data_IF_077707260293
#
_entry.id   IF_077707260293
#
_cell.length_a   1.000
_cell.length_b   1.000
_cell.length_c   1.000
_cell.angle_alpha   90.00
_cell.angle_beta   90.00
_cell.angle_gamma   90.00
#
_symmetry.space_group_name_H-M   'P 1'
#
loop_
_entity.id
_entity.type
_entity.pdbx_description
1 polymer ?
#
# COMPACT_ATOMS: atom_id res chain seq x y z
N UNK A 1 30.52 3.52 -1.47
CA UNK A 1 28.98 3.33 -1.06
C UNK A 1 28.95 2.68 -2.74
N UNK A 2 28.04 1.59 -2.37
CA UNK A 2 27.51 1.10 -3.28
C UNK A 2 26.03 0.69 -3.26
N UNK A 3 24.83 0.93 -4.38
CA UNK A 3 23.72 0.48 -4.62
C UNK A 3 22.96 -0.10 -5.51
N UNK A 4 22.56 -1.69 -4.97
CA UNK A 4 22.20 -2.71 -6.03
C UNK A 4 20.83 -2.52 -5.80
N UNK A 5 19.77 -2.59 -7.31
CA UNK A 5 18.36 -2.42 -7.08
C UNK A 5 17.71 -3.90 -7.52
N UNK A 6 17.43 -4.41 -6.75
CA UNK A 6 16.91 -5.88 -6.82
C UNK A 6 15.09 -5.74 -7.55
N UNK A 7 14.45 -5.02 -7.12
CA UNK A 7 13.06 -4.97 -6.67
C UNK A 7 12.49 -3.57 -6.98
N UNK A 8 11.05 -3.24 -7.27
CA UNK A 8 10.07 -2.05 -7.61
C UNK A 8 11.55 -1.51 -8.72
N UNK A 9 12.20 -1.80 -9.58
CA UNK A 9 13.06 -1.41 -10.43
C UNK A 9 12.28 -1.90 -11.64
N UNK A 10 11.95 -1.00 -12.62
CA UNK A 10 11.52 -1.13 -14.05
C UNK A 10 9.70 -2.21 -13.53
N UNK A 11 8.97 -1.99 -12.27
CA UNK A 11 8.08 -2.62 -11.99
C UNK A 11 7.61 -2.22 -10.55
N UNK A 12 6.48 -2.11 -10.27
CA UNK A 12 5.49 -1.34 -8.93
C UNK A 12 5.51 -2.15 -7.74
N UNK A 13 6.54 -3.26 -7.87
CA UNK A 13 6.19 -4.15 -6.59
C UNK A 13 7.52 -5.02 -6.31
N UNK A 14 7.22 -5.45 -5.27
CA UNK A 14 8.70 -6.31 -4.54
C UNK A 14 9.74 -5.13 -3.95
N UNK A 15 9.74 -4.01 -3.39
CA UNK A 15 10.61 -3.26 -3.46
C UNK A 15 11.48 -4.03 -2.16
N UNK A 16 12.67 -3.45 -2.92
CA UNK A 16 14.21 -4.05 -2.27
C UNK A 16 15.66 -3.52 -3.27
N UNK A 17 16.23 -2.71 -2.47
CA UNK A 17 16.85 -1.82 -2.58
C UNK A 17 18.44 -2.27 -1.76
N UNK A 18 19.75 -2.95 -2.34
CA UNK A 18 20.79 -3.22 -1.12
C UNK A 18 21.52 -2.06 -0.96
N UNK A 19 22.17 -1.43 -0.50
CA UNK A 19 23.14 -0.36 0.10
C UNK A 19 24.16 -1.27 1.07
N UNK A 20 25.41 -1.11 0.12
CA UNK A 20 26.59 -1.54 1.21
C UNK A 20 27.59 -0.46 1.02
N UNK A 21 27.96 -0.57 2.64
CA UNK A 21 28.53 0.92 3.34
C UNK A 21 29.44 1.13 4.00
N UNK A 22 30.62 0.71 4.49
CA UNK A 22 31.27 0.53 5.64
C UNK A 22 31.35 -0.50 6.18
N UNK A 23 31.27 -1.46 4.99
CA UNK A 23 31.60 -2.91 5.94
C UNK A 23 29.97 -3.60 5.86
N UNK A 24 28.68 -3.00 6.03
CA UNK A 24 27.36 -3.02 6.20
C UNK A 24 26.85 -3.09 4.78
N UNK A 25 25.92 -4.31 5.07
CA UNK A 25 24.77 -4.45 4.12
C UNK A 25 23.16 -4.14 4.79
N UNK A 26 22.70 -3.03 4.09
CA UNK A 26 21.60 -2.45 4.61
C UNK A 26 20.42 -2.63 3.51
N UNK A 27 19.31 -3.38 3.43
CA UNK A 27 18.26 -3.26 3.06
C UNK A 27 17.33 -2.21 3.19
N UNK A 28 17.01 -1.19 1.86
CA UNK A 28 15.84 -0.47 2.22
C UNK A 28 14.75 -1.41 1.55
N UNK A 29 13.73 -1.28 2.56
CA UNK A 29 12.40 -2.48 2.04
C UNK A 29 13.07 -3.63 1.44
N UNK A 30 11.79 -4.78 2.01
CA UNK A 30 11.79 -6.27 1.34
C UNK A 30 10.55 -6.23 1.13
N UNK A 31 10.02 -6.08 -0.09
CA UNK A 31 8.72 -6.46 -0.02
C UNK A 31 8.21 -7.60 -1.49
N UNK A 32 6.82 -7.90 -1.38
CA UNK A 32 6.98 -9.14 -2.10
C UNK A 32 6.33 -8.72 -3.46
N UNK A 33 6.72 -9.17 -4.37
CA UNK A 33 6.86 -9.51 -5.78
C UNK A 33 5.29 -9.92 -6.18
N UNK A 34 4.32 -9.20 -6.53
CA UNK A 34 3.01 -9.29 -6.96
C UNK A 34 2.90 -8.98 -8.88
N UNK A 35 2.62 -9.81 -9.57
CA UNK A 35 2.34 -10.09 -10.73
C UNK A 35 1.98 -11.62 -11.20
N UNK A 36 2.38 -11.99 -12.49
CA UNK A 36 2.12 -12.87 -12.73
C UNK A 36 2.33 -14.44 -11.84
N UNK A 37 1.57 -15.24 -11.77
CA UNK A 37 1.63 -15.89 -10.27
C UNK A 37 2.77 -17.24 -10.73
N UNK A 38 3.51 -17.27 -11.73
CA UNK A 38 4.21 -18.18 -12.04
C UNK A 38 5.77 -17.38 -11.66
N UNK A 39 5.90 -16.21 -12.00
CA UNK A 39 6.83 -15.59 -11.70
C UNK A 39 6.93 -14.95 -10.16
N UNK A 40 5.97 -14.61 -10.02
CA UNK A 40 5.61 -13.90 -8.46
C UNK A 40 5.99 -15.61 -7.49
N UNK A 41 5.25 -16.54 -7.70
CA UNK A 41 5.80 -17.91 -7.20
C UNK A 41 7.71 -17.92 -6.84
N UNK A 42 8.40 -18.03 -8.25
CA UNK A 42 9.74 -17.78 -8.26
C UNK A 42 10.55 -16.79 -7.19
N UNK A 43 10.27 -15.33 -7.95
CA UNK A 43 10.91 -14.40 -7.07
C UNK A 43 10.62 -14.45 -5.83
N UNK A 44 9.60 -14.93 -4.87
CA UNK A 44 9.40 -14.60 -3.82
C UNK A 44 10.10 -15.54 -3.05
N UNK A 45 10.39 -16.88 -3.78
CA UNK A 45 11.06 -17.98 -2.72
C UNK A 45 12.35 -17.74 -3.21
N UNK A 46 12.45 -17.07 -4.04
CA UNK A 46 14.08 -17.09 -4.54
C UNK A 46 14.67 -15.60 -4.42
N UNK A 47 14.82 -14.96 -3.36
CA UNK A 47 15.27 -13.77 -3.02
C UNK A 47 16.41 -13.52 -3.38
N UNK A 48 17.01 -12.55 -4.33
CA UNK A 48 18.46 -11.86 -4.98
C UNK A 48 19.10 -11.79 -4.19
N UNK A 49 19.24 -11.92 -3.02
CA UNK A 49 20.20 -11.53 -1.64
C UNK A 49 20.58 -12.80 -0.85
N UNK A 50 21.56 -12.84 -0.45
CA UNK A 50 22.02 -14.31 0.65
C UNK A 50 21.13 -13.41 2.18
N UNK A 51 20.43 -13.69 2.79
CA UNK A 51 19.96 -13.74 3.95
C UNK A 51 20.74 -13.13 5.28
N UNK A 52 21.28 -14.18 5.26
CA UNK A 52 22.31 -14.15 6.01
C UNK A 52 23.58 -13.10 6.60
N UNK A 53 23.84 -12.40 5.32
CA UNK A 53 24.68 -11.66 4.86
C UNK A 53 23.69 -10.12 5.05
N UNK A 54 22.70 -9.62 5.01
CA UNK A 54 22.13 -8.56 5.75
C UNK A 54 22.12 -8.15 6.74
N UNK A 55 23.03 -7.14 7.26
CA UNK A 55 22.76 -6.66 8.50
C UNK A 55 21.94 -5.77 9.11
N UNK A 56 21.16 -4.80 8.29
CA UNK A 56 19.80 -3.72 8.33
C UNK A 56 18.63 -4.26 7.15
N UNK A 57 17.87 -3.86 8.08
CA UNK A 57 16.79 -3.56 7.10
C UNK A 57 15.97 -2.05 7.32
N UNK A 58 15.58 -1.56 6.61
CA UNK A 58 15.19 -0.33 6.87
C UNK A 58 13.96 -0.11 6.30
N UNK A 59 12.58 0.00 6.67
CA UNK A 59 11.31 -0.17 6.44
C UNK A 59 10.24 0.88 6.05
N UNK A 60 10.24 1.09 5.19
CA UNK A 60 9.82 2.54 4.52
C UNK A 60 8.02 3.05 4.91
N UNK A 61 7.52 1.84 4.82
CA UNK A 61 5.99 1.88 5.37
C UNK A 61 5.32 0.11 5.18
N UNK A 62 4.07 0.24 5.55
CA UNK A 62 3.72 -1.80 5.95
C UNK A 62 3.46 -2.07 4.37
N UNK A 63 2.79 -1.40 3.41
CA UNK A 63 2.58 -2.20 2.29
C UNK A 63 3.53 -3.65 2.05
N UNK A 64 2.47 -4.34 1.25
CA UNK A 64 2.70 -5.64 1.27
C UNK A 64 4.25 -6.01 0.25
N UNK A 65 3.71 -4.80 -0.52
CA UNK A 65 4.96 -4.92 -1.77
C UNK A 65 6.28 -3.85 -1.65
N UNK A 66 6.03 -3.51 0.13
CA UNK A 66 7.35 -3.51 0.45
C UNK A 66 7.81 -3.91 1.98
N UNK A 67 7.36 -4.90 2.45
CA UNK A 67 7.22 -5.77 3.35
C UNK A 67 7.18 -7.07 3.80
N UNK A 68 6.45 -7.80 2.60
CA UNK A 68 5.33 -8.75 2.54
C UNK A 68 7.04 -10.00 2.50
N UNK A 69 8.15 -9.47 1.88
CA UNK A 69 9.01 -10.73 2.04
C UNK A 69 9.90 -10.63 3.39
N UNK A 70 9.36 -9.69 4.38
CA UNK A 70 10.05 -9.91 5.29
C UNK A 70 10.19 -11.26 6.26
N UNK A 71 9.23 -11.51 6.63
CA UNK A 71 8.91 -13.32 6.92
C UNK A 71 9.99 -14.22 6.75
N UNK A 72 10.07 -14.58 5.00
CA UNK A 72 10.88 -15.02 4.05
C UNK A 72 12.17 -14.93 4.24
N UNK A 73 12.61 -13.71 4.72
CA UNK A 73 14.45 -12.98 4.55
C UNK A 73 14.47 -13.43 5.85
N UNK A 74 13.90 -13.50 7.10
CA UNK A 74 13.35 -14.45 8.30
C UNK A 74 14.22 -15.63 8.31
N UNK A 75 13.30 -16.48 7.37
CA UNK A 75 13.04 -17.67 7.12
C UNK A 75 14.26 -18.51 6.43
N UNK A 76 14.91 -17.66 5.81
CA UNK A 76 16.16 -17.44 4.81
C UNK A 76 17.52 -17.65 6.38
N UNK A 77 17.25 -17.15 7.08
CA UNK A 77 18.04 -16.89 8.24
C UNK A 77 18.91 -15.49 8.45
N UNK A 78 17.35 -14.27 7.92
CA UNK A 78 17.96 -13.19 8.42
C UNK A 78 17.71 -13.26 10.15
N UNK A 79 18.91 -12.16 11.13
CA UNK A 79 19.03 -11.94 12.28
C UNK A 79 19.07 -10.65 12.77
N UNK A 80 19.83 -9.54 11.46
CA UNK A 80 19.81 -8.45 11.78
C UNK A 80 18.61 -7.86 12.78
N UNK A 81 18.52 -6.43 12.49
CA UNK A 81 17.52 -5.30 13.01
C UNK A 81 16.91 -5.03 11.56
N UNK A 82 15.53 -4.71 12.03
CA UNK A 82 14.52 -4.02 10.81
C UNK A 82 14.09 -2.41 11.41
N UNK A 83 14.57 -1.41 11.28
CA UNK A 83 14.13 0.16 11.72
C UNK A 83 13.02 0.40 10.62
N UNK A 84 12.24 1.05 11.40
CA UNK A 84 10.86 1.25 10.94
C UNK A 84 10.09 2.32 12.25
N UNK A 85 9.00 3.14 11.55
CA UNK A 85 8.13 3.75 12.64
C UNK A 85 7.18 2.90 12.90
N UNK A 86 6.99 3.10 14.42
CA UNK A 86 6.21 2.07 15.83
C UNK A 86 4.55 1.97 14.71
N UNK A 87 3.93 3.01 14.06
CA UNK A 87 2.75 2.87 13.03
C UNK A 87 2.81 1.93 12.06
N UNK A 88 4.11 1.77 11.40
CA UNK A 88 4.73 0.94 10.38
C UNK A 88 4.54 -0.66 11.06
N UNK A 89 5.43 -0.75 12.49
CA UNK A 89 5.46 -2.15 12.64
C UNK A 89 4.21 -2.77 13.60
N UNK A 90 3.14 -1.66 13.68
CA UNK A 90 1.94 -2.35 14.41
C UNK A 90 1.11 -2.91 12.97
N UNK A 91 0.92 -2.09 12.08
CA UNK A 91 0.55 -2.42 10.70
C UNK A 91 1.15 -3.43 9.83
N UNK A 92 2.49 -3.91 9.91
CA UNK A 92 3.56 -4.86 9.76
C UNK A 92 2.37 -6.39 10.33
N UNK A 93 2.68 -6.66 11.92
CA UNK A 93 1.78 -7.04 12.58
C UNK A 93 0.47 -8.03 11.85
N UNK A 94 -0.59 -6.99 11.71
CA UNK A 94 -1.27 -7.58 11.06
C UNK A 94 -1.55 -8.00 9.62
N UNK A 95 -0.72 -7.37 8.99
CA UNK A 95 -0.77 -7.43 7.43
C UNK A 95 -0.07 -8.76 7.13
N UNK A 96 1.48 -8.94 7.96
CA UNK A 96 1.96 -9.88 7.32
C UNK A 96 1.00 -11.62 8.27
N UNK A 97 0.75 -11.18 9.44
CA UNK A 97 -0.08 -12.36 9.42
C UNK A 97 -1.76 -12.94 8.39
N UNK A 98 -2.11 -11.63 7.95
CA UNK A 98 -2.91 -12.16 7.44
C UNK A 98 -2.65 -12.24 5.86
N UNK A 99 -1.37 -11.89 5.26
CA UNK A 99 -0.93 -12.61 4.35
C UNK A 99 -0.25 -14.23 4.69
N UNK A 100 0.20 -14.35 5.80
CA UNK A 100 0.63 -15.84 5.87
C UNK A 100 -0.90 -16.63 5.54
N UNK A 101 -1.66 -15.91 6.24
CA UNK A 101 -3.10 -16.78 6.46
C UNK A 101 -3.43 -16.95 4.81
N UNK A 102 -3.72 -15.94 4.19
CA UNK A 102 -3.93 -15.88 2.80
C UNK A 102 -3.47 -16.81 1.99
N UNK A 103 -1.97 -16.94 2.16
CA UNK A 103 -1.22 -17.79 1.31
C UNK A 103 -1.03 -19.02 1.60
N UNK A 104 -1.38 -19.44 3.10
CA UNK A 104 -1.99 -21.23 3.08
C UNK A 104 -3.20 -21.52 3.22
N UNK A 105 -4.21 -20.26 2.49
CA UNK A 105 -5.61 -20.94 1.69
C UNK A 105 -5.47 -21.56 0.38
N UNK A 106 -4.72 -20.35 -0.08
CA UNK A 106 -4.48 -20.75 -1.67
C UNK A 106 -3.74 -22.45 -1.88
N UNK A 107 -2.74 -22.44 -1.00
CA UNK A 107 -2.05 -23.07 -0.54
C UNK A 107 -2.47 -25.10 -0.65
N UNK A 108 -3.52 -24.63 -0.03
CA UNK A 108 -4.28 -26.10 0.55
C UNK A 108 -5.19 -25.94 -0.89
N UNK A 109 -5.66 -25.36 -1.31
CA UNK A 109 -6.74 -25.45 -2.58
C UNK A 109 -5.81 -25.58 -3.70
N UNK A 110 -4.52 -25.43 -4.09
CA UNK A 110 -3.48 -25.64 -4.88
C UNK A 110 -2.85 -27.26 -5.03
N UNK A 111 -2.67 -26.98 -3.79
CA UNK A 111 -2.09 -28.67 -2.77
C UNK A 111 -3.39 -30.20 -3.21
N UNK A 112 -4.24 -29.45 -2.78
CA UNK A 112 -5.47 -30.75 -2.85
C UNK A 112 -5.28 -30.79 -4.15
N UNK A 113 -5.09 -30.04 -5.57
CA UNK A 113 -5.46 -30.67 -6.95
C UNK A 113 -3.82 -30.92 -7.25
N UNK A 114 -2.77 -30.82 -6.92
CA UNK A 114 -1.62 -31.17 -7.01
C UNK A 114 -1.15 -32.85 -6.82
N UNK A 115 -1.87 -32.97 -4.90
CA UNK A 115 -2.14 -34.29 -4.91
C UNK A 115 -2.51 -35.26 -5.45
N UNK A 116 -4.08 -35.19 -6.23
CA UNK A 116 -4.68 -35.85 -7.41
C UNK A 116 -4.10 -36.08 -8.43
N UNK A 117 -2.76 -35.20 -8.95
CA UNK A 117 -2.29 -35.05 -9.64
C UNK A 117 -0.64 -35.94 -9.85
N UNK A 118 -0.44 -36.40 -8.38
CA UNK A 118 0.71 -37.02 -7.55
C UNK A 118 1.71 -35.84 -7.95
N UNK A 119 1.71 -34.96 -7.73
CA UNK A 119 2.77 -33.85 -7.85
C UNK A 119 3.41 -33.47 -6.84
N UNK A 120 4.60 -33.38 -6.74
CA UNK A 120 5.15 -33.07 -5.46
C UNK A 120 4.58 -31.24 -4.89
N UNK A 121 3.77 -31.59 -3.23
CA UNK A 121 3.15 -30.33 -2.81
C UNK A 121 4.39 -29.07 -2.98
N UNK A 122 3.16 -27.91 -3.22
CA UNK A 122 4.44 -27.06 -2.00
C UNK A 122 4.42 -26.17 -0.91
N UNK A 123 5.47 -26.11 -0.46
CA UNK A 123 5.19 -25.31 0.94
C UNK A 123 4.79 -23.66 0.96
N UNK A 124 4.36 -23.60 2.09
CA UNK A 124 4.31 -22.28 2.19
C UNK A 124 5.58 -20.89 1.95
N UNK A 125 5.63 -19.99 1.70
CA UNK A 125 6.49 -18.91 1.25
C UNK A 125 7.47 -18.77 2.79
N UNK A 126 6.33 -18.55 4.08
CA UNK A 126 6.45 -18.86 5.26
C UNK A 126 5.66 -18.91 6.17
N UNK A 127 5.78 -18.56 7.27
CA UNK A 127 4.70 -19.54 8.27
C UNK A 127 4.70 -18.00 9.55
N UNK A 128 3.68 -18.25 10.04
CA UNK A 128 3.31 -17.78 11.88
C UNK A 128 4.67 -17.38 12.48
N UNK A 129 5.06 -18.42 12.28
CA UNK A 129 6.41 -18.59 13.46
C UNK A 129 7.35 -17.95 13.05
N UNK A 130 7.31 -17.84 11.87
CA UNK A 130 8.62 -16.39 10.74
C UNK A 130 8.20 -14.93 11.17
N UNK A 131 7.13 -15.10 10.92
CA UNK A 131 6.03 -13.74 11.22
C UNK A 131 6.60 -12.98 12.85
N UNK A 132 6.58 -14.01 13.20
CA UNK A 132 6.65 -14.12 15.33
C UNK A 132 7.99 -13.60 15.30
N UNK A 133 9.28 -14.31 14.55
CA UNK A 133 10.90 -14.23 14.43
C UNK A 133 10.89 -12.91 14.20
N UNK A 134 10.24 -12.58 12.95
CA UNK A 134 10.47 -11.16 12.03
C UNK A 134 9.95 -10.15 13.51
N UNK A 135 8.49 -9.57 14.07
CA UNK A 135 8.03 -9.28 15.23
C UNK A 135 9.49 -8.67 15.84
N UNK A 136 10.32 -9.44 17.12
CA UNK A 136 11.15 -9.09 17.95
C UNK A 136 12.56 -8.34 16.51
N UNK A 137 12.67 -8.50 15.41
CA UNK A 137 13.64 -7.50 15.32
C UNK A 137 13.02 -6.22 14.59
N UNK A 138 12.02 -6.00 14.93
CA UNK A 138 11.96 -4.66 14.58
C UNK A 138 12.60 -3.47 15.83
N UNK A 139 12.85 -2.71 15.20
CA UNK A 139 13.03 -1.64 16.21
C UNK A 139 12.29 -0.12 15.86
N UNK A 140 11.65 0.41 16.89
CA UNK A 140 10.88 1.29 16.47
C UNK A 140 11.56 2.89 15.96
N UNK A 141 11.77 3.75 15.66
CA UNK A 141 12.55 5.37 15.51
C UNK A 141 11.04 5.81 14.72
N UNK A 142 11.41 6.95 15.46
CA UNK A 142 10.73 8.04 15.50
C UNK A 142 10.75 9.25 14.47
N UNK A 143 10.24 9.81 13.98
CA UNK A 143 10.41 11.14 12.78
C UNK A 143 11.21 12.09 13.32
N UNK A 144 12.43 12.88 12.78
CA UNK A 144 13.38 13.35 13.26
C UNK A 144 14.47 13.31 14.45
N UNK A 145 14.74 11.83 14.55
CA UNK A 145 15.62 11.28 15.26
C UNK A 145 16.59 10.46 15.02
N UNK A 146 17.84 11.53 14.36
CA UNK A 146 18.81 11.22 14.04
C UNK A 146 19.53 9.56 14.45
N UNK A 147 19.48 8.94 14.19
CA UNK A 147 20.23 7.44 14.96
C UNK A 147 21.07 6.85 14.14
N UNK A 148 22.26 6.98 14.64
CA UNK A 148 23.26 5.63 14.07
C UNK A 148 23.29 4.41 14.08
N UNK A 149 22.97 3.62 13.06
CA UNK A 149 22.69 2.92 13.08
C UNK A 149 24.03 1.25 12.68
N UNK A 150 24.65 2.26 12.41
CA UNK A 150 26.16 1.34 12.79
C UNK A 150 27.08 2.56 12.37
N UNK A 151 28.58 2.27 12.74
CA UNK A 151 29.47 2.97 12.85
C UNK A 151 29.53 3.95 11.42
N UNK A 152 29.63 5.35 11.14
CA UNK A 152 29.33 6.50 10.01
C UNK A 152 28.17 6.00 9.41
N UNK A 153 26.82 5.21 9.38
CA UNK A 153 25.97 5.59 9.15
C UNK A 153 24.41 5.69 9.81
N UNK A 154 23.61 7.03 9.78
CA UNK A 154 23.08 7.76 10.18
C UNK A 154 21.73 7.44 9.76
N UNK A 155 20.49 6.55 10.48
CA UNK A 155 18.90 6.96 9.59
C UNK A 155 18.28 8.33 10.07
N UNK A 156 17.51 8.68 9.54
CA UNK A 156 17.07 9.93 10.30
C UNK A 156 15.53 9.19 9.18
N UNK A 157 13.86 9.33 10.28
CA UNK A 157 12.84 9.35 9.39
C UNK A 157 12.16 10.75 8.89
N UNK A 158 11.08 10.95 8.12
CA UNK A 158 10.37 12.27 7.44
C UNK A 158 9.33 11.37 6.86
N UNK A 159 8.39 11.95 7.55
CA UNK A 159 6.68 11.40 7.19
C UNK A 159 6.82 11.92 5.21
N UNK A 160 6.38 10.32 5.19
CA UNK A 160 6.00 9.97 3.58
C UNK A 160 4.88 10.61 3.02
N UNK A 161 3.59 10.50 4.52
CA UNK A 161 2.37 11.47 4.09
C UNK A 161 1.84 10.01 3.07
N UNK A 162 2.13 9.07 3.02
CA UNK A 162 1.55 7.71 1.89
C UNK A 162 0.51 6.87 2.66
N UNK A 163 0.77 6.20 3.45
CA UNK A 163 -0.20 5.43 4.46
C UNK A 163 0.31 5.69 6.23
N UNK A 164 -0.76 5.46 6.86
CA UNK A 164 -0.18 5.40 8.18
C UNK A 164 1.12 4.53 8.47
N UNK A 165 2.18 5.78 8.83
CA UNK A 165 3.50 5.30 9.42
C UNK A 165 4.25 5.31 8.16
N UNK A 166 3.97 5.40 6.88
CA UNK A 166 5.12 5.85 5.99
C UNK A 166 5.88 7.00 6.29
N UNK A 167 7.10 6.86 5.55
CA UNK A 167 8.13 7.71 6.30
C UNK A 167 9.06 7.19 5.06
N UNK A 168 9.96 8.70 4.63
CA UNK A 168 11.06 8.94 3.66
C UNK A 168 12.21 8.30 4.39
N UNK A 169 13.27 7.60 3.74
CA UNK A 169 14.28 7.47 4.46
C UNK A 169 15.36 8.21 4.20
N UNK A 170 16.35 9.06 5.01
CA UNK A 170 17.68 9.26 5.11
C UNK A 170 18.27 8.74 5.51
N UNK A 171 19.83 8.77 4.90
CA UNK A 171 20.79 7.98 5.40
C UNK A 171 21.76 8.90 4.73
N UNK A 172 22.75 9.37 5.96
CA UNK A 172 24.02 10.06 6.14
C UNK A 172 25.24 9.04 6.17
N UNK A 173 26.45 9.00 5.17
CA UNK A 173 26.99 7.86 5.30
C UNK A 173 28.65 8.43 5.38
N UNK A 174 29.25 8.58 6.86
CA UNK A 174 30.48 9.03 6.30
C UNK A 174 31.41 7.58 6.17
N UNK A 175 31.96 7.77 4.94
CA UNK A 175 33.19 6.43 4.56
C UNK A 175 34.04 6.96 5.30
N UNK A 176 35.20 6.12 5.85
CA UNK A 176 36.23 5.76 6.27
C UNK A 176 37.48 6.57 5.76
N UNK A 177 37.23 6.76 4.62
CA UNK A 177 37.98 7.68 3.59
C UNK A 177 37.87 9.13 3.47
N UNK A 178 37.07 9.56 3.64
CA UNK A 178 36.38 10.80 3.91
C UNK A 178 35.23 11.07 3.03
N UNK A 179 34.65 10.51 2.71
CA UNK A 179 33.64 10.68 1.32
C UNK A 179 32.53 10.90 2.06
N UNK A 180 31.56 11.53 2.08
CA UNK A 180 30.19 11.49 2.95
C UNK A 180 29.05 11.49 1.55
N UNK A 181 28.22 10.68 1.94
CA UNK A 181 26.62 10.40 1.36
C UNK A 181 25.39 11.04 1.87
N UNK A 182 24.70 11.51 1.18
CA UNK A 182 23.11 11.51 1.79
C UNK A 182 22.48 10.99 0.86
N UNK A 183 22.18 9.69 1.05
CA UNK A 183 21.13 9.23 0.11
C UNK A 183 19.82 9.51 1.22
N UNK A 184 18.27 10.13 0.19
CA UNK A 184 16.79 9.93 0.31
C UNK A 184 16.15 8.93 -0.24
N UNK A 185 15.26 8.31 0.17
CA UNK A 185 14.53 7.18 -0.08
C UNK A 185 13.27 7.61 -0.03
N UNK A 186 12.08 7.86 -1.17
CA UNK A 186 11.22 8.33 -0.88
C UNK A 186 10.23 7.31 -0.14
N UNK A 187 10.32 5.83 -0.20
CA UNK A 187 9.34 4.80 0.07
C UNK A 187 8.12 5.19 -0.90
N UNK A 188 7.07 5.41 -0.93
CA UNK A 188 6.18 5.75 -1.48
C UNK A 188 5.33 7.56 -1.11
N UNK A 189 5.71 8.36 -1.77
CA UNK A 189 4.69 9.40 -1.43
C UNK A 189 3.15 9.66 -1.59
N UNK A 190 3.23 9.90 -0.33
CA UNK A 190 1.32 10.34 -0.46
C UNK A 190 0.60 11.43 -1.32
N UNK A 191 -0.40 11.60 -1.76
CA UNK A 191 -1.37 12.60 -1.86
C UNK A 191 -0.94 13.93 -0.97
N UNK A 192 -0.74 14.97 -1.99
CA UNK A 192 -1.39 16.40 -0.82
C UNK A 192 -2.16 16.57 -0.52
N UNK A 193 -2.56 16.87 0.78
CA UNK A 193 -4.06 16.89 0.71
C UNK A 193 -4.58 15.89 0.54
N UNK A 194 -4.55 14.55 1.02
CA UNK A 194 -5.22 13.70 1.41
C UNK A 194 -6.07 13.07 2.62
N UNK A 195 -7.22 12.94 3.22
CA UNK A 195 -7.70 13.01 4.29
C UNK A 195 -7.03 12.38 5.55
N UNK A 196 -6.94 12.38 6.71
CA UNK A 196 -6.84 12.25 7.68
C UNK A 196 -5.32 12.16 8.30
N UNK A 197 -4.07 12.05 7.00
CA UNK A 197 -2.94 11.90 7.11
C UNK A 197 -2.22 13.05 7.13
N UNK A 198 -0.89 13.68 7.66
CA UNK A 198 -0.45 14.89 7.61
C UNK A 198 0.31 14.55 6.00
N UNK A 199 0.54 15.55 5.44
CA UNK A 199 1.30 15.92 4.28
C UNK A 199 2.81 15.09 4.31
N UNK A 200 3.12 14.97 3.33
CA UNK A 200 4.90 14.59 3.06
C UNK A 200 5.44 15.92 3.46
N UNK A 201 7.11 15.45 4.01
CA UNK A 201 7.61 16.85 4.36
C UNK A 201 8.89 16.60 2.83
N UNK A 202 9.88 17.58 3.51
CA UNK A 202 10.58 17.68 2.01
C UNK A 202 12.27 17.95 3.04
N UNK A 203 12.98 16.66 3.06
CA UNK A 203 14.13 16.54 3.41
C UNK A 203 14.91 17.46 2.22
N UNK A 204 15.92 17.98 2.81
CA UNK A 204 17.04 19.20 2.21
C UNK A 204 18.10 18.37 1.91
N UNK A 205 19.15 18.52 0.95
CA UNK A 205 20.52 18.16 0.95
C UNK A 205 21.07 16.51 0.32
N UNK A 206 20.42 16.07 0.05
CA UNK A 206 20.36 14.73 -0.25
C UNK A 206 21.58 14.63 -1.79
N UNK A 207 22.76 13.85 -1.54
CA UNK A 207 23.63 13.60 -2.98
C UNK A 207 22.38 12.82 -3.82
N UNK A 208 22.45 11.82 -3.27
CA UNK A 208 21.77 10.88 -3.95
C UNK A 208 20.19 10.03 -3.70
N UNK A 209 19.16 10.58 -4.87
CA UNK A 209 17.77 10.21 -4.25
C UNK A 209 17.04 8.93 -5.22
N UNK A 210 16.58 8.20 -4.73
CA UNK A 210 16.06 7.28 -5.00
C UNK A 210 14.44 7.40 -4.83
N UNK A 211 13.47 7.62 -5.67
CA UNK A 211 12.40 8.37 -5.85
C UNK A 211 10.96 7.45 -6.47
N UNK A 212 9.68 7.13 -6.05
CA UNK A 212 8.56 6.30 -6.94
C UNK A 212 8.45 7.12 -8.20
N UNK A 213 7.90 6.30 -8.63
CA UNK A 213 7.41 6.60 -10.00
C UNK A 213 5.94 6.23 -10.50
N UNK A 214 5.15 6.01 -9.52
CA UNK A 214 4.02 5.12 -10.01
C UNK A 214 3.03 6.24 -10.74
N UNK A 215 2.72 6.94 -10.19
CA UNK A 215 1.88 8.08 -11.50
C UNK A 215 2.74 9.13 -11.98
N UNK A 216 4.30 9.02 -12.22
CA UNK A 216 5.01 10.23 -13.03
C UNK A 216 4.33 10.17 -14.10
N UNK A 217 3.40 9.99 -14.73
CA UNK A 217 2.71 10.05 -16.34
C UNK A 217 1.28 10.52 -16.07
N UNK A 218 0.88 11.02 -15.29
CA UNK A 218 -0.81 10.80 -14.83
C UNK A 218 -0.97 12.24 -13.89
N UNK A 219 -1.91 12.67 -13.69
CA UNK A 219 -2.72 13.76 -12.84
C UNK A 219 -3.85 12.88 -12.46
N UNK A 220 -4.11 13.05 -10.96
CA UNK A 220 -5.18 12.45 -10.39
C UNK A 220 -6.38 14.19 -10.37
N UNK A 221 -7.61 13.59 -10.36
CA UNK A 221 -8.62 14.26 -10.21
C UNK A 221 -8.70 14.89 -9.33
N UNK A 222 -9.35 16.03 -8.93
CA UNK A 222 -9.61 16.97 -7.87
C UNK A 222 -10.67 16.10 -6.67
N UNK A 223 -9.84 15.82 -5.62
CA UNK A 223 -10.62 15.29 -4.68
C UNK A 223 -11.76 15.78 -3.77
N UNK A 224 -12.14 17.01 -4.48
CA UNK A 224 -13.58 17.80 -4.12
C UNK A 224 -14.67 17.15 -4.52
N UNK A 225 -14.07 16.67 -5.84
CA UNK A 225 -15.40 15.67 -6.46
C UNK A 225 -15.52 13.94 -5.77
N UNK A 226 -15.06 14.02 -4.60
CA UNK A 226 -14.98 12.43 -4.11
C UNK A 226 -16.47 12.80 -2.99
N UNK A 227 -16.71 14.00 -2.00
CA UNK A 227 -17.95 14.04 -1.69
C UNK A 227 -19.09 13.71 -2.27
N UNK A 228 -19.03 14.45 -3.44
CA UNK A 228 -20.32 15.39 -3.98
C UNK A 228 -20.31 13.61 -4.87
N UNK A 229 -19.52 12.78 -5.70
CA UNK A 229 -20.06 11.52 -6.20
C UNK A 229 -20.41 10.35 -4.62
N UNK A 230 -20.04 10.44 -3.64
CA UNK A 230 -20.43 9.51 -2.33
C UNK A 230 -21.74 9.87 -2.34
N UNK A 231 -21.76 11.72 -1.82
CA UNK A 231 -23.94 11.83 -1.88
C UNK A 231 -24.24 11.74 -2.92
N UNK A 232 -24.04 11.62 -4.11
CA UNK A 232 -24.82 10.99 -5.03
C UNK A 232 -25.55 9.47 -5.07
N UNK A 233 -24.03 8.95 -4.54
CA UNK A 233 -24.35 7.40 -4.81
C UNK A 233 -25.57 6.85 -3.66
N UNK A 234 -24.89 7.70 -2.17
CA UNK A 234 -26.14 7.28 -1.24
C UNK A 234 -26.98 7.74 -1.44
N UNK A 235 -27.92 9.41 -2.05
CA UNK A 235 -28.95 9.39 -2.07
C UNK A 235 -29.53 8.51 -2.91
N UNK A 236 -28.95 7.54 -4.08
CA UNK A 236 -29.26 6.67 -5.54
C UNK A 236 -30.08 5.42 -4.63
N UNK A 237 -28.64 5.01 -4.00
CA UNK A 237 -28.96 3.39 -3.32
C UNK A 237 -30.36 3.70 -2.34
N UNK A 238 -30.44 5.08 -1.25
CA UNK A 238 -31.42 5.58 -0.76
C UNK A 238 -32.74 5.36 -0.92
N UNK A 239 -33.22 6.07 -2.00
CA UNK A 239 -34.49 6.34 -3.17
C UNK A 239 -34.66 4.55 -3.99
N UNK A 240 -33.60 4.01 -4.15
CA UNK A 240 -33.73 2.48 -4.95
C UNK A 240 -33.94 1.30 -3.73
N UNK A 241 -33.64 1.62 -2.30
CA UNK A 241 -33.58 0.60 -1.68
C UNK A 241 -32.44 -0.59 -1.94
N UNK A 242 -30.99 -0.16 -2.33
CA UNK A 242 -30.28 -1.07 -3.10
C UNK A 242 -28.71 -1.07 -2.29
N UNK A 243 -28.14 -1.78 -2.75
CA UNK A 243 -26.43 -2.02 -2.29
C UNK A 243 -25.38 -1.04 -2.80
N UNK A 244 -24.38 -0.20 -2.38
CA UNK A 244 -23.09 0.14 -3.19
C UNK A 244 -21.87 -0.63 -2.51
N UNK A 245 -21.43 -1.27 -3.03
CA UNK A 245 -20.49 -2.18 -2.81
C UNK A 245 -18.87 -1.77 -3.02
N UNK A 246 -18.52 -1.58 -2.50
CA UNK A 246 -17.26 -0.71 -2.42
C UNK A 246 -15.88 -1.54 -2.39
N UNK A 247 -15.20 -2.36 -3.18
CA UNK A 247 -14.16 -2.61 -3.28
C UNK A 247 -13.05 -1.88 -2.85
N UNK A 248 -12.39 -2.18 -1.83
CA UNK A 248 -11.69 -1.54 -0.66
C UNK A 248 -10.15 -2.56 -0.17
N UNK A 249 -8.94 -1.53 -0.71
CA UNK A 249 -7.84 -2.24 0.25
C UNK A 249 -8.45 -1.95 2.05
N UNK A 250 -7.65 -2.60 2.83
CA UNK A 250 -7.28 -3.31 4.08
C UNK A 250 -7.32 -1.83 4.97
N UNK A 251 -5.99 -1.05 4.28
CA UNK A 251 -5.29 -0.06 4.97
C UNK A 251 -4.76 0.88 4.12
N UNK A 252 -5.59 2.14 4.69
CA UNK A 252 -5.72 3.44 4.28
C UNK A 252 -6.67 3.91 3.19
N UNK A 253 -7.28 2.73 2.17
CA UNK A 253 -8.70 3.54 1.49
C UNK A 253 -9.88 3.07 2.10
N UNK A 254 -9.95 1.78 3.50
CA UNK A 254 -11.54 1.70 4.11
C UNK A 254 -11.41 2.63 5.16
N UNK A 255 -10.30 3.42 5.78
CA UNK A 255 -10.33 4.64 6.42
C UNK A 255 -10.56 5.81 5.97
N UNK A 256 -10.05 5.83 4.48
CA UNK A 256 -10.41 7.28 3.84
C UNK A 256 -12.09 7.17 3.85
N UNK A 257 -12.44 5.80 3.21
CA UNK A 257 -13.85 6.10 2.47
C UNK A 257 -14.68 6.18 3.75
N UNK A 258 -14.51 5.72 5.01
CA UNK A 258 -15.28 5.81 6.67
C UNK A 258 -14.76 7.47 7.08
N UNK A 259 -13.73 8.19 6.73
CA UNK A 259 -13.97 9.35 6.93
C UNK A 259 -15.00 10.60 5.65
N UNK A 260 -14.67 10.05 4.34
CA UNK A 260 -15.76 10.70 3.63
C UNK A 260 -17.13 10.66 4.42
N UNK A 261 -17.80 9.22 4.78
CA UNK A 261 -18.82 8.76 5.04
C UNK A 261 -19.24 10.08 6.58
N UNK A 262 -18.44 10.17 7.56
CA UNK A 262 -18.05 10.51 8.78
C UNK A 262 -18.39 12.31 8.03
N UNK A 263 -18.05 13.00 7.46
CA UNK A 263 -18.01 13.97 6.97
C UNK A 263 -19.58 14.54 6.15
N UNK A 264 -19.94 13.18 5.30
CA UNK A 264 -21.14 13.59 4.85
C UNK A 264 -22.24 13.58 5.80
N UNK A 265 -22.14 12.97 6.72
CA UNK A 265 -22.79 12.77 8.46
C UNK A 265 -23.06 13.87 9.11
N UNK A 266 -21.41 14.62 9.30
CA UNK A 266 -21.38 15.73 9.82
C UNK A 266 -22.54 17.01 8.74
N UNK A 267 -22.44 16.68 7.58
CA UNK A 267 -22.93 17.75 6.57
C UNK A 267 -24.55 17.61 6.29
N UNK A 268 -25.12 16.66 7.48
CA UNK A 268 -26.70 15.81 6.79
C UNK A 268 -26.51 15.53 5.55
N UNK A 269 -25.62 14.86 5.03
CA UNK A 269 -25.55 14.23 3.47
C UNK A 269 -26.23 12.89 3.40
N UNK A 270 -25.39 12.05 4.24
CA UNK A 270 -25.66 10.64 5.02
C UNK A 270 -27.24 10.34 5.19
N UNK A 271 -27.85 9.80 4.55
CA UNK A 271 -29.19 9.52 4.43
C UNK A 271 -29.40 8.58 5.65
N UNK A 272 -30.09 8.35 6.41
CA UNK A 272 -30.60 7.95 8.35
C UNK A 272 -30.42 6.53 8.02
N UNK A 273 -31.53 5.84 6.82
CA UNK A 273 -31.83 4.83 6.59
C UNK A 273 -30.70 3.98 6.02
N UNK A 274 -29.51 4.75 5.76
CA UNK A 274 -27.96 4.01 4.86
C UNK A 274 -27.41 2.85 6.26
N UNK A 275 -26.92 1.94 6.19
CA UNK A 275 -26.66 0.99 7.03
C UNK A 275 -24.93 0.87 6.14
N UNK A 276 -24.12 1.11 7.36
CA UNK A 276 -22.75 1.28 6.33
C UNK A 276 -22.21 0.24 6.80
N UNK A 277 -21.42 -0.92 6.02
CA UNK A 277 -20.71 -2.40 6.74
C UNK A 277 -19.19 -2.29 6.21
N UNK A 278 -18.66 -2.49 6.81
CA UNK A 278 -17.18 -2.83 7.25
C UNK A 278 -16.61 -4.28 6.94
N UNK A 279 -16.82 -4.97 5.90
CA UNK A 279 -16.68 -6.57 5.90
C UNK A 279 -15.22 -6.97 5.62
N UNK A 280 -14.31 -6.70 6.66
CA UNK A 280 -13.14 -7.14 6.58
C UNK A 280 -12.29 -7.13 7.99
N UNK A 281 -11.94 -8.19 8.77
CA UNK A 281 -11.58 -8.50 9.71
C UNK A 281 -10.22 -7.50 9.95
N UNK A 282 -9.30 -7.48 9.03
CA UNK A 282 -7.97 -6.54 9.00
C UNK A 282 -8.14 -5.55 8.92
N UNK A 283 -9.47 -4.53 7.81
CA UNK A 283 -9.98 -3.10 8.32
C UNK A 283 -10.11 -2.68 9.45
N UNK A 284 -10.84 -3.98 10.07
CA UNK A 284 -11.19 -3.43 11.36
C UNK A 284 -9.69 -3.32 12.12
N UNK A 285 -9.31 -4.54 12.15
CA UNK A 285 -7.92 -4.13 13.14
C UNK A 285 -7.05 -2.73 12.98
N UNK A 286 -7.13 -2.41 11.19
CA UNK A 286 -6.24 -1.50 11.15
C UNK A 286 -6.54 -0.23 11.23
N UNK A 287 -8.24 0.07 11.38
CA UNK A 287 -9.44 1.03 11.95
C UNK A 287 -8.53 1.10 13.31
N UNK A 288 -8.53 0.63 14.12
CA UNK A 288 -7.87 0.49 15.63
C UNK A 288 -6.64 0.91 15.84
N UNK A 289 -5.76 0.83 14.59
CA UNK A 289 -3.72 0.93 15.12
C UNK A 289 -4.02 2.63 14.60
N UNK A 290 -5.07 2.77 13.20
CA UNK A 290 -5.37 4.10 12.98
C UNK A 290 -5.65 5.01 14.46
N UNK A 291 -6.49 4.54 15.20
CA UNK A 291 -7.43 5.37 16.21
C UNK A 291 -6.15 5.76 17.37
N UNK A 292 -4.91 4.80 17.28
CA UNK A 292 -3.97 4.43 18.22
C UNK A 292 -2.90 5.76 18.02
N UNK A 293 -2.95 5.67 16.48
CA UNK A 293 -1.80 6.89 16.39
C UNK A 293 -2.26 7.94 15.59
N UNK A 294 -2.88 8.59 16.73
CA UNK A 294 -3.24 9.93 16.20
C UNK A 294 -2.28 11.32 16.02
N UNK A 295 -0.75 11.06 16.24
CA UNK A 295 -0.02 11.97 16.10
C UNK A 295 0.65 12.56 14.82
N UNK A 296 0.08 11.59 14.13
CA UNK A 296 0.19 11.51 12.58
C UNK A 296 -0.95 12.08 11.48
N UNK A 297 -1.97 12.29 12.13
CA UNK A 297 -3.06 13.42 11.69
C UNK A 297 -3.14 14.41 11.69
N UNK A 298 -3.55 14.87 9.91
CA UNK A 298 -4.05 16.29 9.79
C UNK A 298 -4.62 17.00 10.86
N UNK A 299 -4.01 18.34 10.68
CA UNK A 299 -5.22 19.34 11.37
C UNK A 299 -6.62 19.05 11.09
N UNK A 300 -7.28 18.78 10.15
CA UNK A 300 -8.95 18.89 10.09
C UNK A 300 -8.84 17.32 10.89
N UNK A 301 -8.56 16.59 11.23
CA UNK A 301 -8.52 15.31 11.81
C UNK A 301 -8.54 15.60 13.33
N UNK A 302 -7.46 15.92 14.11
CA UNK A 302 -6.76 16.70 14.96
C UNK A 302 -7.92 17.08 15.47
N UNK A 303 -8.46 18.32 14.62
CA UNK A 303 -9.52 19.41 15.54
C UNK A 303 -11.15 18.35 15.53
N UNK A 304 -11.43 17.37 14.67
CA UNK A 304 -12.63 16.54 15.22
C UNK A 304 -12.24 15.84 16.56
N UNK A 305 -11.01 15.25 16.32
CA UNK A 305 -10.59 14.40 18.01
C UNK A 305 -10.82 15.62 19.00
N UNK A 306 -10.78 16.77 18.71
CA UNK A 306 -10.56 18.06 19.87
C UNK A 306 -11.86 18.13 20.51
N UNK A 307 -12.47 18.13 19.18
CA UNK A 307 -14.52 18.54 19.43
C UNK A 307 -15.05 17.33 19.78
N UNK A 308 -14.28 16.13 20.33
CA UNK A 308 -15.32 14.73 20.46
C UNK A 308 -15.74 13.84 19.96
N UNK A 309 -15.58 14.66 18.43
CA UNK A 309 -15.76 13.27 17.16
C UNK A 309 -14.59 12.78 17.07
N UNK A 310 -14.79 11.10 16.33
CA UNK A 310 -14.05 10.44 16.06
C UNK A 310 -14.04 10.52 14.36
N UNK A 311 -12.50 10.66 13.65
CA UNK A 311 -12.56 10.68 12.10
C UNK A 311 -12.88 9.54 11.42
N UNK A 312 -12.68 8.42 12.28
CA UNK A 312 -12.78 6.47 11.95
C UNK A 312 -14.34 6.64 12.09
N UNK A 313 -14.94 6.73 12.43
CA UNK A 313 -16.76 6.21 12.33
C UNK A 313 -17.46 6.73 11.83
N UNK A 314 -18.77 6.58 11.52
CA UNK A 314 -20.21 7.60 10.85
C UNK A 314 -21.31 6.98 11.32
N UNK A 315 -22.49 7.23 11.48
CA UNK A 315 -23.63 6.84 11.88
C UNK A 315 -23.75 5.56 11.00
N UNK A 316 -24.54 4.56 12.03
CA UNK A 316 -24.83 3.31 11.24
C UNK A 316 -23.54 2.25 10.76
N UNK A 317 -22.15 2.64 11.16
CA UNK A 317 -21.22 1.74 10.36
C UNK A 317 -21.82 0.69 11.83
N UNK A 318 -20.94 -0.52 10.98
CA UNK A 318 -20.54 -2.13 11.64
C UNK A 318 -19.60 -2.35 11.00
N UNK A 319 -18.82 -3.05 11.73
CA UNK A 319 -17.63 -4.24 11.19
C UNK A 319 -18.24 -5.59 11.56
N UNK A 320 -17.85 -6.27 10.58
CA UNK A 320 -18.54 -7.65 10.32
C UNK A 320 -17.22 -8.40 10.58
N UNK A 321 -17.58 -9.03 11.44
CA UNK A 321 -16.49 -9.89 12.59
C UNK A 321 -15.89 -11.24 11.49
N UNK A 322 -17.13 -12.30 11.30
CA UNK A 322 -17.38 -13.47 11.32
C UNK A 322 -18.12 -13.21 9.52
N UNK A 323 -17.58 -15.05 9.45
CA UNK A 323 -18.47 -15.68 7.91
C UNK A 323 -19.56 -15.40 7.74
N UNK A 324 -20.75 -15.65 8.70
CA UNK A 324 -21.87 -15.99 8.88
C UNK A 324 -22.54 -14.88 9.01
N UNK A 325 -22.08 -13.62 9.35
CA UNK A 325 -22.73 -12.02 9.31
C UNK A 325 -22.26 -11.55 7.77
N UNK A 326 -21.15 -12.37 7.70
CA UNK A 326 -20.43 -11.54 5.80
C UNK A 326 -21.89 -12.40 5.09
N UNK A 327 -22.20 -13.46 5.11
CA UNK A 327 -22.94 -14.07 4.50
C UNK A 327 -24.52 -13.59 4.65
N UNK A 328 -24.78 -13.23 5.61
CA UNK A 328 -26.18 -12.56 5.76
C UNK A 328 -26.05 -11.34 5.36
N UNK A 329 -25.20 -10.03 4.49
CA UNK A 329 -25.53 -9.13 4.18
C UNK A 329 -25.82 -9.34 2.37
N UNK A 330 -25.42 -10.20 2.05
CA UNK A 330 -26.07 -10.88 0.61
C UNK A 330 -27.62 -11.02 0.65
N UNK A 331 -28.06 -11.51 1.39
CA UNK A 331 -29.45 -11.74 1.95
C UNK A 331 -30.26 -10.60 2.48
N UNK A 332 -29.79 -9.86 2.90
CA UNK A 332 -30.31 -8.87 3.76
C UNK A 332 -30.76 -7.39 2.38
N UNK A 333 -32.21 -7.30 2.58
CA UNK A 333 -32.54 -5.49 1.31
C UNK A 333 -32.52 -4.63 2.59
N UNK A 334 -32.50 -3.51 1.75
CA UNK A 334 -32.82 -2.02 2.26
C UNK A 334 -31.37 -1.12 1.80
N UNK A 335 -31.44 0.21 1.75
CA UNK A 335 -29.64 0.82 1.59
C UNK A 335 -28.95 0.53 2.33
N UNK A 336 -27.57 0.11 2.00
CA UNK A 336 -26.80 -0.28 2.40
C UNK A 336 -25.57 0.18 1.53
N UNK A 337 -24.28 0.21 2.45
CA UNK A 337 -22.74 0.39 1.84
C UNK A 337 -21.50 -1.10 1.94
N UNK A 338 -21.30 -1.41 1.48
CA UNK A 338 -20.53 -2.44 2.03
C UNK A 338 -19.32 -2.54 1.47
N UNK A 339 -18.44 -1.82 2.54
CA UNK A 339 -16.92 -1.72 1.64
C UNK A 339 -15.88 -3.30 2.41
N UNK A 340 -15.65 -3.62 1.05
CA UNK A 340 -14.92 -4.91 1.90
C UNK A 340 -13.76 -5.44 0.61
N UNK A 341 -12.89 -6.08 1.23
CA UNK A 341 -11.16 -5.90 0.68
C UNK A 341 -11.42 -7.50 -0.47
N UNK A 342 -10.94 -7.58 -0.97
CA UNK A 342 -9.33 -6.54 -1.63
C UNK A 342 -9.78 -5.78 -2.56
N UNK A 343 -8.96 -4.79 -2.14
CA UNK A 343 -9.52 -3.78 -3.24
C UNK A 343 -9.30 -3.79 -4.82
N UNK A 344 -8.70 -4.66 -5.75
CA UNK A 344 -8.26 -5.11 -6.87
C UNK A 344 -9.62 -6.59 -7.11
N UNK A 345 -10.18 -7.12 -6.18
CA UNK A 345 -11.41 -8.47 -6.23
C UNK A 345 -10.37 -9.43 -6.83
N UNK A 346 -9.46 -9.34 -6.46
CA UNK A 346 -8.67 -10.93 -6.44
C UNK A 346 -8.70 -12.06 -5.45
N UNK A 347 -9.14 -11.67 -4.55
CA UNK A 347 -9.45 -12.56 -3.56
C UNK A 347 -10.84 -11.66 -2.23
N UNK A 348 -10.57 -12.47 -1.03
CA UNK A 348 -11.52 -12.11 0.19
C UNK A 348 -13.20 -12.14 -0.18
N UNK A 349 -13.15 -11.44 1.00
CA UNK A 349 -15.18 -11.54 1.00
C UNK A 349 -15.98 -10.30 -0.26
N UNK A 350 -15.00 -9.95 -0.46
CA UNK A 350 -15.63 -8.80 -2.05
C UNK A 350 -15.96 -9.56 -2.99
N UNK A 351 -15.11 -11.13 -3.31
CA UNK A 351 -15.79 -11.48 -4.37
C UNK A 351 -17.18 -12.59 -4.28
N UNK A 352 -17.65 -12.39 -2.83
CA UNK A 352 -18.78 -12.69 -2.45
C UNK A 352 -19.86 -12.66 -2.69
N UNK A 353 -19.68 -10.61 -2.23
CA UNK A 353 -20.52 -9.30 -2.60
C UNK A 353 -20.72 -9.16 -3.51
N UNK A 354 -19.46 -9.41 -4.62
CA UNK A 354 -19.59 -9.09 -6.17
C UNK A 354 -20.64 -10.20 -6.99
N UNK A 355 -20.64 -11.46 -6.99
CA UNK A 355 -21.24 -12.28 -7.07
C UNK A 355 -23.47 -12.40 -6.86
N UNK A 356 -23.02 -11.51 -5.98
CA UNK A 356 -24.67 -10.88 -5.55
C UNK A 356 -25.29 -9.92 -5.96
N UNK A 357 -24.07 -8.88 -5.82
CA UNK A 357 -24.32 -7.48 -6.43
C UNK A 357 -24.42 -6.95 -7.55
N UNK A 358 -23.51 -7.72 -8.28
CA UNK A 358 -23.70 -7.66 -9.75
C UNK A 358 -24.54 -8.08 -10.61
N UNK A 359 -25.76 -8.66 -10.11
CA UNK A 359 -26.52 -9.28 -11.24
C UNK A 359 -27.91 -8.15 -10.65
N UNK A 360 -27.97 -7.00 -10.18
CA UNK A 360 -28.90 -6.29 -9.95
C UNK A 360 -28.85 -4.79 -10.41
N UNK A 361 -29.51 -4.23 -11.05
CA UNK A 361 -29.61 -2.87 -11.89
C UNK A 361 -29.49 -1.77 -11.04
N UNK A 362 -30.28 -1.91 -9.99
CA UNK A 362 -30.60 -0.83 -8.92
C UNK A 362 -29.02 -0.66 -8.09
N UNK A 363 -28.01 -1.89 -8.03
CA UNK A 363 -26.68 -1.69 -7.33
C UNK A 363 -25.85 -1.27 -7.86
N UNK A 364 -25.04 -0.10 -7.33
CA UNK A 364 -23.61 0.25 -7.30
C UNK A 364 -22.57 -0.36 -6.99
N UNK A 365 -21.44 -0.71 -8.02
CA UNK A 365 -19.97 -1.09 -7.77
C UNK A 365 -19.06 0.23 -7.86
N UNK A 366 -18.68 0.39 -6.71
CA UNK A 366 -17.49 1.74 -7.11
C UNK A 366 -16.17 1.53 -6.49
N UNK A 367 -15.65 1.54 -7.62
CA UNK A 367 -14.02 1.24 -7.72
C UNK A 367 -13.34 2.45 -7.51
N UNK A 368 -13.00 2.26 -5.99
CA UNK A 368 -11.90 3.16 -5.50
C UNK A 368 -10.18 3.17 -5.84
N UNK A 369 -9.74 3.64 -7.24
CA UNK A 369 -8.39 3.94 -7.39
C UNK A 369 -8.39 2.57 -8.59
N UNK A 370 -6.71 2.77 -8.43
CA UNK A 370 -6.27 1.88 -9.99
C UNK A 370 -6.74 0.37 -9.57
N UNK A 371 -6.96 -0.45 -11.19
CA UNK A 371 -7.31 -1.69 -11.10
C UNK A 371 -5.73 -1.92 -11.98
N UNK A 372 -5.08 -3.03 -11.62
CA UNK A 372 -3.99 -3.72 -12.34
C UNK A 372 -4.67 -4.29 -13.23
N UNK A 373 -3.43 -4.53 -14.59
CA UNK A 373 -4.29 -5.37 -15.98
C UNK A 373 -4.69 -7.05 -15.07
N UNK A 374 -5.63 -7.55 -15.96
CA UNK A 374 -5.96 -9.03 -15.78
C UNK A 374 -6.73 -9.65 -14.51
N UNK A 375 -6.63 -8.36 -13.47
CA UNK A 375 -7.61 -8.64 -12.20
C UNK A 375 -9.08 -8.06 -12.40
N UNK A 376 -9.92 -9.21 -11.69
CA UNK A 376 -11.43 -9.17 -11.80
C UNK A 376 -11.88 -7.68 -11.68
N UNK A 377 -11.21 -6.73 -10.95
CA UNK A 377 -11.45 -5.77 -10.64
C UNK A 377 -11.44 -4.66 -12.39
N UNK A 378 -10.07 -4.77 -13.10
CA UNK A 378 -10.21 -4.30 -14.14
C UNK A 378 -11.10 -4.65 -15.13
N UNK A 379 -11.33 -6.04 -15.06
CA UNK A 379 -12.87 -6.42 -16.13
C UNK A 379 -14.02 -5.89 -15.25
N UNK A 380 -14.17 -5.45 -14.67
CA UNK A 380 -15.56 -4.68 -13.82
C UNK A 380 -15.31 -3.35 -14.31
N UNK A 381 -14.40 -2.66 -14.04
CA UNK A 381 -14.28 -1.51 -14.88
C UNK A 381 -14.54 -1.10 -16.36
N UNK A 382 -14.00 -2.22 -17.05
CA UNK A 382 -14.32 -2.23 -18.56
C UNK A 382 -15.72 -3.19 -18.99
N UNK A 383 -16.50 -3.09 -17.66
CA UNK A 383 -17.44 -3.14 -18.10
C UNK A 383 -18.02 -4.30 -19.03
N UNK A 384 -16.89 -5.54 -18.96
CA UNK A 384 -17.10 -6.87 -19.53
C UNK A 384 -17.76 -7.63 -19.05
N UNK A 385 -18.74 -8.49 -19.76
CA UNK A 385 -19.83 -9.12 -19.58
C UNK A 385 -20.14 -11.10 -20.61
N UNK A 386 -20.37 -11.69 -19.98
CA UNK A 386 -20.24 -12.07 -18.42
C UNK A 386 -18.78 -11.87 -17.71
N UNK A 387 -19.10 -11.50 -16.06
CA UNK A 387 -17.92 -11.74 -15.52
C UNK A 387 -17.50 -13.07 -14.94
N UNK A 388 -16.23 -13.41 -14.74
CA UNK A 388 -15.86 -14.89 -14.09
C UNK A 388 -15.80 -14.34 -12.52
N UNK A 389 -16.56 -14.79 -11.75
CA UNK A 389 -16.64 -14.37 -10.06
C UNK A 389 -16.62 -15.44 -9.84
N UNK A 390 -15.81 -16.50 -8.54
CA UNK A 390 -15.24 -17.31 -7.98
C UNK A 390 -15.45 -18.38 -8.84
N UNK A 391 -14.90 -18.50 -10.14
CA UNK A 391 -15.34 -19.99 -11.13
C UNK A 391 -16.33 -19.88 -12.03
N UNK A 392 -17.29 -18.89 -11.29
CA UNK A 392 -19.20 -19.07 -12.10
C UNK A 392 -18.84 -17.72 -13.05
N UNK A 393 -20.07 -18.21 -14.02
CA UNK A 393 -19.79 -16.88 -14.91
C UNK A 393 -21.24 -15.72 -14.42
N UNK A 394 -21.49 -14.59 -14.03
CA UNK A 394 -22.08 -13.64 -13.68
C UNK A 394 -22.63 -12.36 -14.52
N UNK A 395 -23.61 -12.22 -14.97
CA UNK A 395 -23.89 -11.45 -15.53
C UNK A 395 -23.86 -10.20 -14.65
N UNK A 396 -23.24 -8.68 -15.72
CA UNK A 396 -23.26 -7.53 -15.24
C UNK A 396 -24.21 -6.78 -15.63
N UNK A 397 -25.42 -6.51 -14.43
CA UNK A 397 -26.41 -5.98 -14.13
C UNK A 397 -26.20 -4.30 -13.52
N UNK A 398 -25.51 -4.84 -12.57
CA UNK A 398 -25.28 -3.67 -11.30
C UNK A 398 -24.49 -2.14 -12.48
N UNK A 399 -24.74 -0.74 -11.45
CA UNK A 399 -24.23 0.24 -12.45
C UNK A 399 -22.09 0.06 -11.72
N UNK A 400 -21.63 0.60 -12.63
CA UNK A 400 -20.22 0.51 -12.39
C UNK A 400 -19.84 1.47 -12.42
N UNK A 401 -18.79 2.40 -11.05
CA UNK A 401 -18.65 3.47 -10.92
C UNK A 401 -17.19 3.78 -10.60
N UNK A 402 -16.45 4.49 -10.89
CA UNK A 402 -15.02 4.85 -10.97
C UNK A 402 -15.06 6.12 -10.05
N UNK A 403 -14.23 6.44 -8.94
CA UNK A 403 -13.44 7.45 -8.35
C UNK A 403 -11.81 7.33 -8.28
N UNK A 404 -11.42 8.08 -8.82
CA UNK A 404 -9.50 7.97 -9.33
C UNK A 404 -8.87 8.97 -8.30
N UNK A 405 -9.87 9.70 -7.23
CA UNK A 405 -9.31 10.92 -6.56
C UNK A 405 -8.92 10.54 -5.28
N UNK A 406 -8.94 8.97 -5.26
CA UNK A 406 -8.51 8.67 -3.98
C UNK A 406 -7.46 7.60 -3.98
N UNK A 407 -6.52 8.23 -5.08
CA UNK A 407 -5.04 7.22 -5.08
C UNK A 407 -4.30 7.60 -3.59
N UNK A 408 -3.62 6.46 -2.72
CA UNK A 408 -2.90 7.31 -2.29
C UNK A 408 -1.31 7.72 -2.31
N UNK A 409 -0.98 7.58 -3.46
CA UNK A 409 -0.01 7.88 -4.66
C UNK A 409 0.49 9.58 -5.25
N UNK A 410 1.47 10.21 -4.77
CA UNK A 410 1.38 11.20 -5.34
C UNK A 410 1.07 11.20 -7.14
N UNK A 411 0.77 11.85 -7.42
CA UNK A 411 0.76 12.11 -8.89
C UNK A 411 1.36 13.48 -9.34
N UNK A 412 1.42 13.04 -10.60
CA UNK A 412 2.80 13.88 -11.73
C UNK A 412 3.04 15.39 -10.72
N UNK A 413 1.29 15.93 -10.60
CA UNK A 413 1.55 17.23 -9.72
C UNK A 413 2.72 17.49 -8.53
N UNK A 414 1.97 16.18 -7.38
CA UNK A 414 2.76 16.63 -6.49
C UNK A 414 4.12 15.39 -6.39
N UNK A 415 4.40 14.45 -6.71
CA UNK A 415 5.84 14.24 -7.58
C UNK A 415 6.97 15.44 -7.87
N UNK A 416 6.14 15.97 -9.20
CA UNK A 416 7.25 17.57 -9.36
C UNK A 416 6.88 18.65 -8.47
N UNK A 417 5.99 18.95 -7.31
CA UNK A 417 5.67 19.22 -6.32
C UNK A 417 7.11 19.01 -5.38
N UNK A 418 6.94 17.91 -4.77
CA UNK A 418 8.21 17.34 -4.05
C UNK A 418 9.67 17.33 -4.63
N UNK A 419 9.54 17.04 -5.82
CA UNK A 419 11.11 17.05 -6.12
C UNK A 419 11.63 18.05 -6.26
N UNK A 420 11.18 19.31 -6.81
CA UNK A 420 11.47 21.10 -6.72
C UNK A 420 11.47 21.39 -5.47
N UNK A 421 11.34 20.74 -4.31
CA UNK A 421 11.64 21.00 -2.95
C UNK A 421 13.20 20.41 -2.60
N UNK A 422 13.12 19.36 -3.12
CA UNK A 422 14.29 18.08 -2.54
C UNK A 422 15.13 18.24 -3.17
N UNK A 423 15.78 18.68 -4.81
CA UNK A 423 16.37 18.70 -5.81
C UNK A 423 17.97 19.00 -5.80
N UNK A 424 17.90 20.22 -4.37
CA UNK A 424 18.89 20.81 -4.37
C UNK A 424 20.03 20.21 -3.88
N UNK A 425 21.42 19.91 -4.61
CA UNK A 425 22.69 18.90 -4.42
C UNK A 425 22.51 17.83 -4.71
N UNK A 426 21.16 17.31 -5.63
CA UNK A 426 21.53 15.87 -6.06
C UNK A 426 21.74 15.64 -7.28
N UNK A 427 22.91 14.58 -6.78
CA UNK A 427 23.93 14.23 -7.96
C UNK A 427 23.59 13.09 -9.05
N UNK A 428 22.71 12.11 -8.03
CA UNK A 428 22.14 11.41 -8.86
C UNK A 428 21.06 11.09 -8.20
N UNK A 429 20.05 10.69 -9.69
CA UNK A 429 18.13 10.23 -9.29
C UNK A 429 18.18 9.13 -9.67
N UNK A 430 17.46 8.46 -9.16
CA UNK A 430 17.21 6.97 -9.69
C UNK A 430 15.08 7.06 -9.29
N UNK A 431 14.77 7.13 -10.89
CA UNK A 431 13.42 5.95 -10.88
C UNK A 431 13.15 4.97 -10.70
N UNK A 432 12.13 4.55 -9.65
CA UNK A 432 11.92 3.37 -8.91
C UNK A 432 10.10 3.00 -8.93
N UNK A 433 9.74 1.96 -8.52
CA UNK A 433 8.57 1.41 -8.20
C UNK A 433 7.91 2.42 -9.27
N UNK A 434 7.82 2.01 -10.66
CA UNK A 434 7.00 2.36 -11.97
C UNK A 434 7.06 0.89 -12.26
N UNK A 435 6.23 1.03 -13.67
CA UNK A 435 6.36 0.07 -14.88
C UNK A 435 7.35 1.42 -15.88
N UNK A 436 7.72 0.70 -16.98
CA UNK A 436 8.54 1.01 -17.32
C UNK A 436 8.50 2.56 -18.00
N UNK A 437 7.18 2.69 -18.51
CA UNK A 437 6.51 4.00 -19.24
C UNK A 437 6.48 5.29 -17.94
N UNK A 438 6.38 4.82 -16.77
CA UNK A 438 6.21 5.54 -15.64
C UNK A 438 7.30 6.16 -14.76
N UNK A 439 8.60 5.17 -15.27
CA UNK A 439 10.18 5.33 -14.95
C UNK A 439 10.94 6.07 -15.62
N UNK A 440 10.45 5.84 -16.68
CA UNK A 440 11.28 6.97 -17.66
C UNK A 440 10.38 8.21 -17.98
N UNK A 441 9.07 8.47 -17.69
CA UNK A 441 8.19 9.66 -17.24
C UNK A 441 8.74 10.58 -16.08
N UNK A 442 9.01 9.72 -14.92
CA UNK A 442 10.03 10.03 -14.15
C UNK A 442 11.35 10.81 -14.13
N UNK A 443 12.42 10.26 -14.94
CA UNK A 443 13.35 10.25 -15.44
C UNK A 443 13.31 11.54 -16.17
N UNK A 444 12.49 12.05 -17.30
CA UNK A 444 12.05 13.40 -17.83
C UNK A 444 11.74 14.14 -16.75
N UNK A 445 10.87 13.65 -16.27
CA UNK A 445 10.54 14.81 -15.06
C UNK A 445 11.51 15.36 -14.20
N UNK A 446 12.33 14.60 -13.69
CA UNK A 446 13.89 14.99 -13.18
C UNK A 446 14.80 15.41 -14.06
N UNK A 447 15.02 15.20 -14.98
CA UNK A 447 15.85 16.23 -15.83
C UNK A 447 15.77 17.27 -16.07
N UNK A 448 13.82 17.66 -16.44
CA UNK A 448 14.01 19.04 -16.46
C UNK A 448 13.36 20.04 -15.25
N UNK A 449 13.37 19.03 -14.22
CA UNK A 449 14.27 20.12 -12.90
C UNK A 449 15.50 20.15 -12.69
N UNK A 450 16.19 19.79 -13.27
CA UNK A 450 17.81 19.73 -13.32
C UNK A 450 18.74 18.38 -12.79
N UNK A 451 18.34 17.69 -12.50
CA UNK A 451 18.78 16.77 -12.34
C UNK A 451 19.36 15.59 -13.04
N UNK A 452 20.50 16.22 -13.91
CA UNK A 452 20.69 15.54 -15.27
C UNK A 452 21.48 14.07 -14.96
N UNK A 453 21.50 13.19 -14.11
CA UNK A 453 22.46 12.03 -13.85
C UNK A 453 20.65 11.29 -14.16
N UNK A 454 19.94 11.43 -13.61
CA UNK A 454 18.28 10.70 -13.50
C UNK A 454 18.63 9.50 -14.74
N UNK A 455 18.31 8.29 -14.02
CA UNK A 455 18.22 7.05 -14.82
C UNK A 455 16.92 6.20 -14.04
N UNK A 456 16.64 5.17 -14.70
CA UNK A 456 15.74 4.18 -14.16
C UNK A 456 16.14 2.97 -14.10
N UNK A 457 17.10 2.37 -12.99
CA UNK A 457 17.32 1.51 -12.97
C UNK A 457 17.19 -0.12 -13.89
N UNK A 458 17.80 -1.30 -14.08
CA UNK A 458 17.18 -2.37 -14.31
C UNK A 458 17.66 -3.34 -13.22
N UNK A 459 16.60 -4.46 -12.90
CA UNK A 459 16.43 -5.33 -11.75
C UNK A 459 18.42 -5.68 -11.59
N UNK A 460 18.57 -5.58 -10.88
CA UNK A 460 20.21 -6.47 -10.57
C UNK A 460 21.20 -5.42 -11.26
N UNK A 461 20.79 -4.08 -11.50
CA UNK A 461 21.99 -3.14 -11.64
C UNK A 461 22.41 -2.61 -10.49
N UNK A 462 23.90 -2.33 -10.57
CA UNK A 462 24.62 -1.67 -9.52
C UNK A 462 25.11 -0.29 -9.52
N UNK A 463 25.09 0.16 -9.07
CA UNK A 463 26.09 1.71 -8.91
C UNK A 463 26.89 1.96 -7.78
N UNK A 464 27.99 2.32 -8.31
CA UNK A 464 29.22 2.32 -7.03
C UNK A 464 28.97 4.44 -6.88
N UNK A 465 29.43 4.62 -5.79
CA UNK A 465 29.62 6.30 -5.30
C UNK A 465 30.76 6.22 -4.62
N UNK A 466 32.14 7.05 -5.06
CA UNK A 466 33.41 7.37 -4.68
C UNK A 466 33.27 8.33 -3.47
#
# INVERSE_FOLDING_TARGET
MKITFYGAAQTTTGSMHLVEANGKRILLDCGLYQGHRKEAFEKNRNLPVDAKTIDYVILSHAHIDHSGNLPQLVRQGFRGRVFARQSTTDLCDIMLRDSCFLQKRDLEYINKKRRKEGKKLFEPLYEESDVNALMQLFVPTHLHEPREICRGVTLEFFNAGHILGSALVQLDIRSDHGHNHRLLFSGDLGQPNQPILRHYEYPAGADILLCESTYADKYHPSADDVEWRLEKYLKYIDRHNSKLLIPAFSVGRTQQIIYYLNRLADKKKLPREVRVFIDSPLSQKATKIYANHREVYNEEARQMIAEGRDPLTCPNLTFVGTPEESMALNDMSGPMVIIAASGMCEGGRVLHHLKHCLQDEDNIILICGFQAENTLGRRVVEKRNPLRVLGEEVELKAQVEVINALSAHADRAGLKDWLSEVKDNVRHAFAVHGEPEKVNAMVELMNDLGMKNAVAPMPGQTYKFD
#
